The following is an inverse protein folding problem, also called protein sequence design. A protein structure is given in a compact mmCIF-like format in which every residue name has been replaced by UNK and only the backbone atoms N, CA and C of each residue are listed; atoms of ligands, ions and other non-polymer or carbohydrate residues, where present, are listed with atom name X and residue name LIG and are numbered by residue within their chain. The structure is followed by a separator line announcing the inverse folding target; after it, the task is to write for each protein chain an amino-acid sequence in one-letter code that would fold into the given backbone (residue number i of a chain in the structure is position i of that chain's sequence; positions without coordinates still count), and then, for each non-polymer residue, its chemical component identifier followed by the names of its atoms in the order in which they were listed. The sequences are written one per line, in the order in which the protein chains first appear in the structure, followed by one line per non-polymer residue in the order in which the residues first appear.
data_IF_175527426611
#
_entry.id   IF_175527426611
#
_cell.length_a   1.000
_cell.length_b   1.000
_cell.length_c   1.000
_cell.angle_alpha   90.00
_cell.angle_beta   90.00
_cell.angle_gamma   90.00
#
_symmetry.space_group_name_H-M   'P 1'
#
loop_
_entity.id
_entity.type
_entity.pdbx_description
1 polymer ?
#
# COMPACT_ATOMS: atom_id res chain seq x y z
N UNK A 1 42.18 -21.03 7.08
CA UNK A 1 40.87 -21.85 7.54
C UNK A 1 40.05 -20.74 6.93
N UNK A 2 39.13 -20.55 6.18
CA UNK A 2 38.45 -19.65 5.95
C UNK A 2 36.94 -19.51 6.56
N UNK A 3 36.81 -18.60 7.76
CA UNK A 3 35.59 -18.42 8.48
C UNK A 3 34.47 -18.81 7.31
N UNK A 4 33.57 -19.77 7.73
CA UNK A 4 32.33 -20.22 7.21
C UNK A 4 31.87 -18.93 7.68
N UNK A 5 31.01 -18.31 6.63
CA UNK A 5 30.30 -17.32 6.83
C UNK A 5 28.88 -17.50 7.63
N UNK A 6 28.53 -16.86 8.69
CA UNK A 6 27.55 -17.64 9.59
C UNK A 6 26.49 -17.29 9.13
N UNK A 7 25.89 -18.37 8.76
CA UNK A 7 23.95 -18.66 8.44
C UNK A 7 23.32 -17.86 9.06
N UNK A 8 23.09 -16.53 8.37
CA UNK A 8 21.91 -15.83 9.27
C UNK A 8 20.70 -15.87 8.23
N UNK A 9 19.57 -16.39 9.13
CA UNK A 9 18.60 -16.76 9.27
C UNK A 9 17.23 -16.07 9.90
N UNK A 10 16.21 -15.89 9.59
CA UNK A 10 14.69 -15.30 10.06
C UNK A 10 13.74 -16.34 9.61
N UNK A 11 13.16 -17.02 10.70
CA UNK A 11 11.84 -17.54 10.65
C UNK A 11 11.02 -16.58 10.34
N UNK A 12 9.66 -17.53 9.18
CA UNK A 12 9.13 -16.59 8.88
C UNK A 12 7.47 -17.37 9.55
N UNK A 13 6.73 -16.90 10.00
CA UNK A 13 5.82 -17.26 10.93
C UNK A 13 4.67 -16.37 10.04
N UNK A 14 3.30 -17.14 10.38
CA UNK A 14 2.31 -16.33 9.80
C UNK A 14 0.95 -16.58 10.93
N UNK A 15 0.55 -16.31 11.94
CA UNK A 15 -0.29 -15.98 13.28
C UNK A 15 -0.08 -16.96 13.93
N UNK A 16 1.28 -17.36 14.21
CA UNK A 16 1.40 -18.67 15.14
C UNK A 16 2.06 -19.52 14.46
N UNK A 17 1.61 -19.77 13.47
CA UNK A 17 1.81 -21.14 12.35
C UNK A 17 3.42 -20.95 12.00
N UNK A 18 4.50 -21.81 11.88
CA UNK A 18 6.01 -21.99 11.55
C UNK A 18 5.71 -22.25 9.65
N UNK A 19 5.89 -21.06 8.86
CA UNK A 19 5.64 -21.34 7.19
C UNK A 19 6.58 -21.72 7.03
N UNK A 20 8.24 -21.49 7.33
CA UNK A 20 9.62 -21.42 6.57
C UNK A 20 10.61 -20.56 7.16
N UNK A 21 12.05 -20.84 6.48
CA UNK A 21 13.15 -20.23 6.97
C UNK A 21 13.67 -19.28 5.13
N UNK A 22 13.53 -18.13 5.45
CA UNK A 22 14.25 -17.07 4.84
C UNK A 22 15.87 -16.86 5.26
N UNK A 23 16.59 -17.48 4.66
CA UNK A 23 18.51 -17.44 4.86
C UNK A 23 19.16 -16.51 3.65
N UNK A 24 20.54 -16.11 4.49
CA UNK A 24 21.16 -15.20 3.97
C UNK A 24 22.51 -15.80 3.55
N UNK A 25 23.32 -16.45 2.97
CA UNK A 25 24.52 -17.34 2.69
C UNK A 25 25.31 -16.59 1.63
N UNK A 26 25.26 -16.97 0.37
CA UNK A 26 26.04 -16.43 -0.42
C UNK A 26 24.84 -15.53 -1.77
N UNK A 27 23.53 -15.95 -1.49
CA UNK A 27 22.60 -15.41 -2.24
C UNK A 27 21.51 -15.67 -0.93
N UNK A 28 20.19 -14.52 -1.32
CA UNK A 28 18.68 -15.22 -0.40
C UNK A 28 17.94 -15.99 -0.76
N UNK A 29 17.70 -17.34 0.00
CA UNK A 29 17.21 -18.29 -0.11
C UNK A 29 15.83 -18.51 1.15
N UNK A 30 14.43 -19.00 0.45
CA UNK A 30 13.63 -19.13 0.89
C UNK A 30 13.06 -20.75 0.74
N UNK A 31 12.83 -21.04 1.81
CA UNK A 31 12.08 -22.88 1.68
C UNK A 31 10.85 -22.76 2.58
N UNK A 32 10.01 -23.14 2.44
CA UNK A 32 8.79 -23.62 3.07
C UNK A 32 9.37 -24.62 3.83
N UNK A 33 8.31 -24.80 5.29
CA UNK A 33 8.29 -25.91 5.96
C UNK A 33 7.82 -26.87 5.70
N UNK A 34 8.23 -28.24 5.98
CA UNK A 34 7.09 -29.32 5.46
C UNK A 34 5.84 -29.54 6.53
N UNK A 35 5.68 -29.15 7.34
CA UNK A 35 4.47 -29.26 8.41
C UNK A 35 3.47 -27.90 7.99
N UNK A 36 4.09 -26.51 6.92
CA UNK A 36 3.49 -26.04 6.50
C UNK A 36 2.77 -26.51 5.05
N UNK A 37 4.08 -27.44 3.96
CA UNK A 37 3.12 -27.83 2.71
C UNK A 37 2.28 -29.05 3.31
N UNK A 38 1.57 -29.48 4.40
CA UNK A 38 1.13 -30.73 4.87
C UNK A 38 -0.13 -30.13 4.86
N UNK A 39 -0.69 -29.01 5.61
CA UNK A 39 -1.67 -27.93 5.95
C UNK A 39 -2.81 -27.84 5.23
N UNK A 40 -4.12 -28.39 5.23
CA UNK A 40 -5.34 -27.89 4.65
C UNK A 40 -5.43 -26.58 4.06
N UNK A 41 -4.97 -25.75 5.52
CA UNK A 41 -5.20 -23.95 5.33
C UNK A 41 -4.03 -23.72 4.99
N UNK A 42 -2.94 -24.41 4.45
CA UNK A 42 -1.42 -23.74 3.79
C UNK A 42 -2.09 -22.80 2.53
N UNK A 43 -1.30 -21.45 2.13
CA UNK A 43 -0.89 -20.91 1.13
C UNK A 43 0.57 -20.63 1.07
N UNK A 44 0.92 -20.32 -0.24
CA UNK A 44 2.05 -19.51 -0.77
C UNK A 44 2.06 -18.64 0.28
N UNK A 45 3.47 -18.19 0.40
CA UNK A 45 3.97 -16.52 1.08
C UNK A 45 3.96 -15.51 0.23
N UNK A 46 3.86 -15.92 -1.32
CA UNK A 46 4.05 -15.25 -2.16
C UNK A 46 2.99 -15.81 -3.36
N UNK A 47 2.28 -14.96 -4.59
CA UNK A 47 2.34 -15.85 -6.03
C UNK A 47 3.82 -15.94 -6.45
N UNK A 48 4.39 -15.42 -6.57
CA UNK A 48 5.93 -15.41 -6.83
C UNK A 48 7.18 -16.69 -6.19
N UNK A 49 6.11 -16.95 -4.86
CA UNK A 49 7.11 -18.12 -4.04
C UNK A 49 5.80 -19.14 -4.13
N UNK A 50 5.50 -20.24 -4.99
CA UNK A 50 4.38 -21.11 -4.76
C UNK A 50 4.87 -21.96 -3.84
N UNK A 51 3.55 -22.79 -3.57
CA UNK A 51 4.35 -24.34 -2.03
C UNK A 51 4.83 -25.05 -2.96
N UNK A 52 5.55 -25.32 -2.68
CA UNK A 52 7.09 -26.35 -3.25
C UNK A 52 7.61 -26.65 -2.27
N UNK A 53 8.56 -28.23 -2.14
CA UNK A 53 9.70 -28.59 -1.01
C UNK A 53 10.93 -27.68 -1.88
N UNK A 54 10.79 -27.35 -2.89
CA UNK A 54 11.84 -26.81 -3.69
C UNK A 54 12.72 -25.27 -2.74
N UNK A 55 13.51 -25.31 -2.82
CA UNK A 55 14.14 -23.84 -2.72
C UNK A 55 13.86 -23.03 -3.61
N UNK A 56 13.80 -21.79 -2.90
CA UNK A 56 13.86 -20.46 -3.68
C UNK A 56 14.90 -19.64 -3.27
N UNK A 57 15.48 -19.25 -4.81
CA UNK A 57 17.03 -18.54 -4.70
C UNK A 57 16.92 -17.50 -5.26
N UNK A 58 17.47 -16.42 -5.22
CA UNK A 58 18.03 -15.13 -6.28
C UNK A 58 17.04 -13.99 -5.68
N UNK A 59 17.06 -13.42 -6.79
CA UNK A 59 16.22 -11.75 -6.95
C UNK A 59 14.85 -11.95 -6.39
N UNK A 60 14.03 -12.86 -6.90
CA UNK A 60 12.48 -13.40 -6.21
C UNK A 60 12.25 -13.14 -4.92
N UNK A 61 13.21 -13.96 -4.01
CA UNK A 61 13.40 -13.70 -2.75
C UNK A 61 13.75 -12.48 -2.05
N UNK A 62 14.74 -12.07 -2.65
CA UNK A 62 15.39 -10.68 -1.92
C UNK A 62 13.88 -9.57 -2.45
N UNK A 63 13.78 -9.72 -3.55
CA UNK A 63 12.46 -8.62 -3.83
C UNK A 63 10.96 -8.80 -3.25
N UNK A 64 10.81 -9.88 -2.64
CA UNK A 64 9.56 -10.51 -2.21
C UNK A 64 9.96 -9.81 -0.57
N UNK A 65 10.74 -9.90 0.09
CA UNK A 65 11.17 -9.34 1.40
C UNK A 65 11.09 -8.11 1.53
N UNK A 66 12.14 -7.20 0.46
CA UNK A 66 12.45 -5.96 0.31
C UNK A 66 10.97 -5.27 -0.07
N UNK A 67 10.11 -5.64 -0.32
CA UNK A 67 8.79 -5.04 -0.48
C UNK A 67 7.99 -4.83 0.33
N UNK A 68 8.41 -5.35 1.74
CA UNK A 68 7.83 -5.36 2.90
C UNK A 68 8.58 -3.45 3.81
N UNK A 69 9.31 -3.13 3.15
CA UNK A 69 10.04 -2.52 3.53
C UNK A 69 9.76 -1.02 3.01
N UNK A 70 9.83 0.15 3.53
CA UNK A 70 9.88 1.88 3.40
C UNK A 70 10.24 1.84 1.66
N UNK A 71 9.92 2.16 0.79
CA UNK A 71 10.55 2.36 -0.44
C UNK A 71 11.56 3.99 -0.26
N UNK A 72 10.86 4.71 0.12
CA UNK A 72 11.78 5.89 0.50
C UNK A 72 13.35 5.73 1.37
N UNK A 73 14.32 6.19 0.92
CA UNK A 73 16.00 5.93 0.98
C UNK A 73 16.05 6.45 2.45
N UNK A 74 15.85 7.48 2.36
CA UNK A 74 15.75 8.53 3.87
C UNK A 74 14.93 7.73 4.74
N UNK A 75 13.92 7.29 5.00
CA UNK A 75 13.45 6.19 5.60
C UNK A 75 14.35 5.50 6.06
N UNK A 76 14.82 4.33 5.18
CA UNK A 76 15.57 3.30 5.70
C UNK A 76 16.84 3.90 5.94
N UNK A 77 17.60 5.23 5.64
CA UNK A 77 18.92 5.21 6.69
C UNK A 77 18.18 5.41 7.91
N UNK A 78 17.39 6.57 8.56
CA UNK A 78 16.60 6.78 9.57
C UNK A 78 16.84 5.45 10.48
N UNK A 79 16.02 4.23 9.58
CA UNK A 79 15.73 3.19 10.64
C UNK A 79 17.14 2.30 10.80
N UNK A 80 17.91 2.15 10.09
CA UNK A 80 19.48 2.10 9.92
C UNK A 80 20.21 2.74 11.13
N UNK A 81 20.16 4.14 10.97
CA UNK A 81 20.26 4.85 12.37
C UNK A 81 19.81 4.76 13.58
N UNK A 82 18.61 4.33 13.78
CA UNK A 82 17.77 4.38 14.82
C UNK A 82 18.00 3.34 15.72
N UNK A 83 18.21 2.32 14.85
CA UNK A 83 18.60 0.66 15.32
C UNK A 83 19.92 0.28 15.27
N UNK A 84 20.84 1.42 15.21
CA UNK A 84 22.72 1.04 15.25
C UNK A 84 22.68 0.10 14.38
N UNK A 85 22.03 -0.34 13.18
CA UNK A 85 22.45 -0.98 12.19
C UNK A 85 23.34 -0.86 10.99
N UNK A 86 24.68 -1.56 11.07
CA UNK A 86 25.89 -1.47 10.27
C UNK A 86 25.68 -1.37 8.62
N UNK A 87 24.35 -2.20 7.88
CA UNK A 87 23.74 -1.95 6.81
C UNK A 87 22.08 -1.60 6.42
N UNK A 88 21.60 -1.21 5.08
CA UNK A 88 20.52 -1.11 4.95
C UNK A 88 19.67 -2.13 3.89
N UNK A 89 20.48 -3.21 4.27
CA UNK A 89 19.84 -4.04 3.20
C UNK A 89 18.22 -4.83 3.98
N UNK A 90 17.94 -5.17 2.93
CA UNK A 90 15.80 -5.44 3.17
C UNK A 90 16.00 -6.78 4.59
N UNK A 91 17.21 -7.38 5.09
CA UNK A 91 17.38 -8.72 5.46
C UNK A 91 17.96 -8.52 6.87
N UNK A 92 18.47 -7.16 7.15
CA UNK A 92 19.21 -6.10 8.42
C UNK A 92 18.29 -5.22 8.89
N UNK A 93 17.70 -4.67 8.02
CA UNK A 93 16.22 -4.07 8.84
C UNK A 93 15.30 -4.88 9.13
N UNK A 94 14.78 -6.28 8.99
CA UNK A 94 13.85 -6.91 8.90
C UNK A 94 14.02 -7.55 9.81
N UNK A 95 15.36 -7.50 10.21
CA UNK A 95 15.91 -8.85 11.13
C UNK A 95 15.08 -8.05 12.92
N UNK A 96 15.17 -6.26 12.62
CA UNK A 96 14.99 -5.50 13.74
C UNK A 96 13.22 -5.50 13.66
N UNK A 97 12.60 -4.38 12.53
CA UNK A 97 11.75 -4.23 12.38
C UNK A 97 10.75 -5.39 11.63
N UNK A 98 10.53 -6.63 11.53
CA UNK A 98 10.04 -7.74 10.81
C UNK A 98 9.15 -8.73 11.31
N UNK A 99 8.58 -8.00 12.71
CA UNK A 99 7.86 -8.31 13.31
C UNK A 99 6.08 -8.31 13.61
N UNK A 100 5.94 -6.75 12.74
CA UNK A 100 4.77 -6.76 12.10
C UNK A 100 4.93 -5.63 10.41
N UNK A 101 4.39 -6.84 9.97
CA UNK A 101 4.86 -6.78 8.24
C UNK A 101 3.39 -5.97 7.97
N UNK A 102 3.39 -5.59 6.85
CA UNK A 102 1.85 -5.68 6.18
C UNK A 102 1.95 -6.89 5.59
N UNK A 103 0.19 -7.80 5.85
CA UNK A 103 -0.26 -9.04 5.38
C UNK A 103 -0.03 -9.96 6.94
N UNK A 104 0.18 -11.28 6.99
CA UNK A 104 0.17 -12.22 8.02
C UNK A 104 1.91 -12.33 8.08
N UNK A 105 2.66 -11.58 7.53
CA UNK A 105 4.49 -12.48 8.21
C UNK A 105 4.96 -11.51 9.12
N UNK A 106 5.29 -12.45 9.60
CA UNK A 106 6.32 -12.31 11.01
C UNK A 106 7.45 -12.76 11.15
N UNK A 107 8.56 -11.97 11.21
CA UNK A 107 10.06 -12.05 10.84
C UNK A 107 10.70 -12.29 12.27
N UNK A 108 11.19 -13.35 12.58
CA UNK A 108 11.55 -13.46 13.97
C UNK A 108 13.09 -14.47 13.81
N UNK A 109 13.95 -14.17 14.14
CA UNK A 109 15.35 -14.72 14.60
C UNK A 109 14.79 -16.53 15.02
N UNK A 110 15.60 -17.20 14.20
CA UNK A 110 15.39 -18.54 14.20
C UNK A 110 14.85 -19.41 15.84
N UNK A 111 16.05 -19.07 16.77
CA UNK A 111 15.53 -19.49 18.02
C UNK A 111 14.32 -18.92 18.90
N UNK A 112 13.58 -17.88 17.99
CA UNK A 112 12.88 -16.59 18.72
C UNK A 112 11.39 -17.50 18.05
N UNK A 113 10.44 -18.27 18.87
CA UNK A 113 9.01 -18.02 18.81
C UNK A 113 7.99 -16.62 18.57
N UNK A 114 6.82 -16.79 18.20
CA UNK A 114 5.80 -15.56 18.33
C UNK A 114 5.29 -16.37 19.30
N UNK A 115 5.13 -15.58 20.88
CA UNK A 115 4.28 -15.59 22.15
C UNK A 115 3.45 -14.63 22.08
N UNK A 116 2.17 -15.11 23.04
CA UNK A 116 1.11 -14.13 23.55
C UNK A 116 0.22 -13.71 21.98
N UNK A 117 0.11 -14.86 20.87
CA UNK A 117 -0.74 -14.45 19.78
C UNK A 117 -1.72 -14.26 19.86
N UNK A 118 -2.69 -14.89 21.14
CA UNK A 118 -4.33 -14.90 21.43
C UNK A 118 -4.26 -14.25 22.71
N UNK A 119 -4.13 -13.33 23.04
CA UNK A 119 -3.71 -11.94 23.77
C UNK A 119 -3.87 -10.17 23.31
N UNK A 120 -4.07 -9.35 23.70
CA UNK A 120 -3.92 -8.09 23.36
C UNK A 120 -3.05 -7.47 24.40
N UNK A 121 -2.26 -6.75 24.08
CA UNK A 121 -0.92 -6.32 24.71
C UNK A 121 -0.67 -4.76 24.20
N UNK A 122 -1.11 -3.87 25.00
CA UNK A 122 -0.51 -2.45 24.30
C UNK A 122 -0.86 -1.64 25.75
N UNK A 123 0.66 -0.29 25.85
CA UNK A 123 -0.43 0.86 26.46
C UNK A 123 -0.93 1.50 26.05
N UNK A 124 -2.03 2.23 26.95
CA UNK A 124 -2.41 3.05 26.51
C UNK A 124 -2.02 4.21 25.91
N UNK A 125 -2.58 5.28 24.95
CA UNK A 125 -1.79 6.27 24.82
C UNK A 125 -2.85 7.43 24.47
N UNK A 126 -2.30 8.71 25.22
CA UNK A 126 -3.46 9.58 24.81
C UNK A 126 -2.77 10.85 24.59
N UNK A 127 -3.86 11.33 24.15
CA UNK A 127 -3.89 12.36 23.12
C UNK A 127 -2.66 13.18 22.68
N UNK A 128 -1.87 13.46 24.33
CA UNK A 128 -0.60 14.17 24.25
C UNK A 128 0.83 13.21 23.49
N UNK A 129 0.50 11.76 24.19
CA UNK A 129 1.54 11.08 24.20
C UNK A 129 1.22 10.45 22.46
N UNK A 130 -0.02 10.51 21.91
CA UNK A 130 0.16 10.23 20.27
C UNK A 130 0.81 11.46 19.48
N UNK A 131 0.72 12.22 19.87
CA UNK A 131 1.08 13.31 19.36
C UNK A 131 2.64 13.44 19.40
N UNK A 132 3.17 13.13 20.68
CA UNK A 132 4.71 13.29 20.77
C UNK A 132 5.41 11.95 20.22
N UNK A 133 4.56 11.08 19.92
CA UNK A 133 5.04 9.95 19.60
C UNK A 133 4.73 10.14 17.95
N UNK A 134 3.89 11.00 16.95
CA UNK A 134 3.89 11.08 15.82
C UNK A 134 5.50 12.21 15.38
N UNK A 135 5.21 13.55 16.16
CA UNK A 135 6.27 14.13 16.26
C UNK A 135 7.81 14.05 16.23
N UNK A 136 7.83 12.73 16.97
CA UNK A 136 9.26 12.41 17.14
C UNK A 136 9.69 11.01 16.32
N UNK A 137 8.63 10.98 15.15
CA UNK A 137 8.56 10.34 13.74
C UNK A 137 9.06 11.32 13.21
N UNK A 138 8.44 12.30 12.83
CA UNK A 138 8.72 13.47 11.62
C UNK A 138 10.08 14.31 12.21
N UNK A 139 10.63 14.26 13.28
CA UNK A 139 11.93 14.88 13.49
C UNK A 139 12.97 13.83 13.86
N UNK A 140 14.01 13.81 13.33
CA UNK A 140 15.38 12.98 13.97
C UNK A 140 16.13 13.52 15.33
N UNK A 141 15.02 14.61 15.93
CA UNK A 141 16.04 15.01 16.97
C UNK A 141 15.54 14.79 18.43
N UNK A 142 14.01 14.09 18.68
CA UNK A 142 14.68 13.11 19.92
C UNK A 142 15.12 11.88 20.42
N UNK A 143 16.39 12.22 20.07
CA UNK A 143 16.88 10.56 20.39
C UNK A 143 16.84 10.59 22.34
N UNK A 144 15.81 10.16 22.68
CA UNK A 144 15.55 9.82 24.02
C UNK A 144 14.37 9.20 24.37
N UNK A 145 13.12 7.98 24.09
CA UNK A 145 12.61 7.63 25.17
C UNK A 145 12.75 5.84 24.34
N UNK A 146 12.68 5.15 25.75
CA UNK A 146 13.04 3.83 25.72
C UNK A 146 12.11 3.14 24.57
N UNK A 147 11.94 3.54 23.52
CA UNK A 147 10.42 2.99 22.42
C UNK A 147 11.52 1.64 21.63
N UNK A 148 12.19 0.49 22.28
CA UNK A 148 13.01 -0.38 21.15
C UNK A 148 12.14 -1.51 21.23
N UNK A 149 10.23 -1.40 21.68
CA UNK A 149 9.74 -2.52 21.56
C UNK A 149 8.64 -1.99 20.36
N UNK A 150 8.60 -1.55 19.84
CA UNK A 150 7.56 -0.71 18.71
C UNK A 150 8.45 -1.19 17.24
N UNK A 151 8.38 -2.20 16.96
CA UNK A 151 8.91 -2.89 15.84
C UNK A 151 8.02 -3.08 14.39
N UNK A 152 7.63 -2.03 13.74
CA UNK A 152 6.66 -2.39 12.89
C UNK A 152 7.12 -1.90 11.58
N UNK A 153 6.81 -2.93 9.81
CA UNK A 153 7.54 -2.59 8.92
C UNK A 153 6.22 -1.86 8.11
N UNK A 154 6.35 -1.53 7.43
CA UNK A 154 5.08 0.01 6.37
C UNK A 154 5.69 -0.10 4.64
N UNK A 155 5.40 -0.78 3.81
CA UNK A 155 5.87 -0.34 2.82
C UNK A 155 5.38 1.11 2.31
N UNK A 156 5.62 1.77 1.26
CA UNK A 156 5.96 3.12 0.74
C UNK A 156 6.72 4.03 0.76
N UNK A 157 6.65 5.24 0.51
CA UNK A 157 7.13 6.06 0.10
C UNK A 157 7.26 7.28 1.36
N UNK A 158 5.93 7.82 1.99
CA UNK A 158 5.46 8.51 2.51
C UNK A 158 5.61 7.75 3.96
N UNK A 159 6.07 8.72 5.00
CA UNK A 159 6.24 9.18 6.71
C UNK A 159 5.11 8.45 7.49
N UNK A 160 5.16 7.14 8.29
CA UNK A 160 3.92 6.70 8.68
C UNK A 160 4.33 5.75 9.70
N UNK A 161 3.24 5.29 10.63
CA UNK A 161 3.58 4.94 11.93
C UNK A 161 1.99 3.96 12.13
N UNK A 162 1.50 2.99 12.73
CA UNK A 162 0.80 2.94 12.68
C UNK A 162 -0.01 2.42 14.01
N UNK A 163 -0.74 2.32 14.70
CA UNK A 163 -1.20 1.75 16.18
C UNK A 163 -2.92 0.91 16.00
N UNK A 164 -2.91 0.69 17.56
CA UNK A 164 -3.87 -0.10 18.12
C UNK A 164 -5.10 0.71 18.36
N UNK A 165 -6.05 0.51 17.98
CA UNK A 165 -7.40 1.13 18.57
C UNK A 165 -8.34 -0.21 19.17
N UNK A 166 -8.34 -0.40 20.30
CA UNK A 166 -9.53 -1.32 21.22
C UNK A 166 -10.20 -0.51 22.31
N UNK A 167 -11.34 -1.02 22.27
CA UNK A 167 -12.24 -0.52 22.62
C UNK A 167 -12.52 1.13 22.63
N UNK A 168 -12.27 2.16 21.41
CA UNK A 168 -12.44 3.17 21.40
C UNK A 168 -10.90 3.85 22.31
N UNK A 169 -10.18 2.86 22.39
CA UNK A 169 -8.81 3.51 22.73
C UNK A 169 -7.46 3.44 22.01
N UNK A 170 -6.86 4.60 22.14
CA UNK A 170 -5.66 4.31 20.93
C UNK A 170 -4.66 3.45 21.96
N UNK A 171 -3.83 2.57 21.53
CA UNK A 171 -2.68 1.61 22.22
C UNK A 171 -1.40 1.52 21.63
N UNK A 172 -0.25 2.07 21.57
CA UNK A 172 0.78 1.33 21.43
C UNK A 172 1.24 -0.08 21.61
N UNK A 173 0.78 -0.77 21.03
CA UNK A 173 1.09 -2.41 21.10
C UNK A 173 2.43 -3.07 21.61
N UNK A 174 2.45 -4.02 22.44
CA UNK A 174 3.71 -4.73 22.97
C UNK A 174 3.59 -5.90 22.25
N UNK A 175 4.92 -6.27 22.15
CA UNK A 175 5.55 -7.53 21.34
C UNK A 175 4.87 -7.79 20.05
N UNK A 176 3.80 -9.21 20.30
CA UNK A 176 3.24 -9.35 18.76
C UNK A 176 1.74 -9.34 18.70
N UNK A 177 1.90 -8.24 19.51
CA UNK A 177 0.25 -7.45 19.21
C UNK A 177 0.01 -7.19 18.03
N UNK A 178 -0.40 -7.16 16.83
CA UNK A 178 -0.84 -5.91 15.93
C UNK A 178 -1.30 -5.02 16.26
N UNK A 179 -0.95 -3.94 15.33
CA UNK A 179 -1.57 -2.96 14.78
C UNK A 179 -2.61 -2.66 14.17
N UNK A 180 -3.50 -1.67 14.26
CA UNK A 180 -4.88 -1.85 13.63
C UNK A 180 -4.67 -0.65 12.62
N UNK A 181 -4.45 0.29 12.81
CA UNK A 181 -4.65 2.07 12.36
C UNK A 181 -3.18 2.21 11.81
N UNK A 182 -3.24 2.23 10.67
CA UNK A 182 -2.22 3.21 9.92
C UNK A 182 -2.18 5.00 10.38
N UNK A 183 -1.53 5.33 10.68
CA UNK A 183 -1.21 6.73 10.60
C UNK A 183 -0.42 7.65 9.60
N UNK A 184 -0.90 8.32 8.88
CA UNK A 184 0.04 8.86 7.35
C UNK A 184 0.36 10.26 7.79
N UNK A 185 1.19 10.80 7.77
CA UNK A 185 1.48 12.63 8.09
C UNK A 185 1.63 13.41 6.78
N UNK A 186 1.40 14.28 6.86
CA UNK A 186 1.60 15.22 5.69
C UNK A 186 2.78 14.85 5.19
N UNK A 187 2.84 15.13 3.33
CA UNK A 187 4.22 14.72 3.16
C UNK A 187 5.08 16.02 3.04
N UNK A 188 4.60 17.18 3.19
CA UNK A 188 5.00 18.66 3.30
C UNK A 188 5.30 19.03 2.23
N UNK A 189 6.60 19.44 1.87
CA UNK A 189 7.26 20.12 0.52
C UNK A 189 8.24 18.99 -0.38
N UNK A 190 8.05 18.58 -1.75
CA UNK A 190 8.53 17.59 -2.27
C UNK A 190 9.52 19.01 -3.36
N UNK A 191 10.74 17.91 -4.14
CA UNK A 191 11.17 18.52 -5.49
C UNK A 191 11.53 19.78 -5.50
N UNK A 192 12.80 19.35 -4.56
CA UNK A 192 13.71 20.99 -3.91
C UNK A 192 13.23 21.58 -3.10
N UNK A 193 12.11 21.48 -2.36
CA UNK A 193 10.64 22.15 -1.68
C UNK A 193 10.15 23.19 -2.50
N UNK A 194 9.89 22.79 -4.12
CA UNK A 194 9.19 23.83 -4.51
C UNK A 194 7.18 23.12 -4.80
N UNK A 195 7.10 21.90 -4.04
CA UNK A 195 5.73 21.59 -4.84
C UNK A 195 5.30 20.86 -3.21
N UNK A 196 4.15 22.04 -2.52
CA UNK A 196 3.85 22.03 -1.70
C UNK A 196 2.32 20.81 -1.22
N UNK A 197 2.89 19.73 -0.94
CA UNK A 197 1.93 18.85 -0.63
C UNK A 197 1.53 18.62 1.01
N UNK A 198 1.16 19.69 1.50
CA UNK A 198 1.43 19.56 3.35
C UNK A 198 -0.24 19.30 3.40
N UNK A 199 -1.43 19.86 2.03
CA UNK A 199 -2.48 19.24 2.41
C UNK A 199 -2.92 17.91 1.77
N UNK A 200 -1.80 16.68 1.77
CA UNK A 200 -1.85 15.59 1.63
C UNK A 200 -3.08 14.20 2.28
N UNK A 201 -3.04 15.22 3.49
CA UNK A 201 -4.21 14.55 4.48
C UNK A 201 -5.48 14.98 3.78
N UNK A 202 -6.11 15.32 3.51
CA UNK A 202 -7.35 16.17 3.51
C UNK A 202 -7.64 15.83 1.25
N UNK A 203 -6.43 15.79 0.67
CA UNK A 203 -6.18 15.31 -0.37
C UNK A 203 -6.51 13.50 -1.00
N UNK A 204 -5.71 13.18 0.23
CA UNK A 204 -6.20 11.45 0.33
C UNK A 204 -7.19 11.25 0.23
N UNK A 205 -7.48 11.83 1.94
CA UNK A 205 -9.32 11.49 2.34
C UNK A 205 -10.54 11.58 1.48
N UNK A 206 -10.06 12.93 0.79
CA UNK A 206 -11.53 13.23 0.06
C UNK A 206 -11.12 12.39 -1.40
N UNK A 207 -9.86 11.88 -1.98
CA UNK A 207 -9.85 10.95 -2.83
C UNK A 207 -10.54 9.22 -2.74
N UNK A 208 -10.05 9.10 -1.12
CA UNK A 208 -10.82 7.73 -0.89
C UNK A 208 -12.21 7.70 -0.39
N UNK A 209 -12.91 9.10 0.12
CA UNK A 209 -13.79 9.35 -0.05
C UNK A 209 -15.37 9.76 -1.63
N UNK A 210 -14.64 9.60 -2.61
CA UNK A 210 -14.68 9.93 -3.77
C UNK A 210 -14.67 9.01 -4.65
N UNK A 211 -13.83 7.47 -4.12
CA UNK A 211 -14.04 6.77 -4.32
C UNK A 211 -15.12 5.18 -4.31
N UNK A 212 -15.26 5.89 -2.85
CA UNK A 212 -16.59 5.02 -1.97
C UNK A 212 -17.99 5.85 -2.93
N UNK A 213 -17.89 6.74 -3.01
CA UNK A 213 -19.01 7.68 -3.72
C UNK A 213 -19.23 6.83 -4.78
N UNK A 214 -18.30 6.21 -5.88
CA UNK A 214 -18.05 5.84 -7.36
C UNK A 214 -18.56 3.84 -6.69
N UNK A 215 -18.71 4.02 -5.89
CA UNK A 215 -19.11 2.34 -5.33
C UNK A 215 -18.25 1.40 -4.82
N UNK A 216 -16.73 1.23 -5.40
CA UNK A 216 -15.55 1.23 -5.20
C UNK A 216 -15.24 0.92 -3.48
N UNK A 217 -14.75 -0.40 -3.44
CA UNK A 217 -14.16 -0.94 -2.09
C UNK A 217 -12.89 -0.02 -1.58
N UNK A 218 -12.85 0.91 -0.59
CA UNK A 218 -11.65 1.30 0.09
C UNK A 218 -11.26 1.42 1.10
N UNK A 219 -10.08 1.49 1.78
CA UNK A 219 -9.75 1.43 3.20
C UNK A 219 -10.31 2.30 3.90
N UNK A 220 -10.67 2.17 5.21
CA UNK A 220 -11.99 3.01 5.56
C UNK A 220 -10.51 4.17 6.04
N UNK A 221 -10.72 5.40 5.93
CA UNK A 221 -10.15 6.22 6.68
C UNK A 221 -10.59 7.71 7.56
N UNK A 222 -10.07 8.24 7.94
CA UNK A 222 -10.46 9.68 8.73
C UNK A 222 -9.36 9.90 8.86
N UNK A 223 -9.69 11.65 9.10
CA UNK A 223 -8.90 12.85 9.43
C UNK A 223 -8.83 12.63 10.82
N UNK A 224 -7.68 13.23 11.71
CA UNK A 224 -8.04 13.52 13.00
C UNK A 224 -6.91 14.62 13.60
N UNK A 225 -6.40 15.21 14.62
CA UNK A 225 -5.32 15.80 15.26
C UNK A 225 -4.77 15.41 16.44
N UNK A 226 -3.63 15.13 16.70
CA UNK A 226 -2.61 15.19 18.38
C UNK A 226 -2.16 15.90 18.26
N UNK A 227 -2.24 16.70 19.32
CA UNK A 227 -1.48 17.76 19.99
C UNK A 227 -1.11 18.44 18.50
N UNK A 228 -2.07 19.00 18.20
CA UNK A 228 -1.68 19.64 16.66
C UNK A 228 -1.56 19.22 15.32
N UNK A 229 -1.20 17.85 15.75
CA UNK A 229 -0.40 16.91 14.53
C UNK A 229 -1.56 16.24 14.00
N UNK A 230 -2.01 16.96 12.45
CA UNK A 230 -2.79 16.28 11.65
C UNK A 230 -2.48 15.35 11.28
N UNK A 231 -3.18 14.03 10.96
CA UNK A 231 -3.45 13.05 10.57
C UNK A 231 -4.08 11.99 9.80
N UNK A 232 -3.91 11.46 8.85
CA UNK A 232 -4.75 10.77 7.95
C UNK A 232 -4.64 9.06 9.07
N UNK A 233 -5.69 8.54 9.83
CA UNK A 233 -5.93 7.44 10.30
C UNK A 233 -6.67 6.45 8.81
N UNK A 234 -6.17 5.32 9.05
CA UNK A 234 -5.87 4.14 8.26
C UNK A 234 -6.30 3.23 8.25
N UNK A 235 -7.51 2.61 8.20
CA UNK A 235 -8.20 0.91 9.20
C UNK A 235 -7.71 0.08 8.02
N UNK A 236 -6.27 -0.79 8.53
CA UNK A 236 -6.01 -1.87 8.35
C UNK A 236 -6.91 -2.99 7.96
N UNK A 237 -7.28 -3.25 6.24
CA UNK A 237 -7.86 -4.52 6.10
C UNK A 237 -7.34 -5.80 6.24
N UNK A 238 -5.90 -5.54 6.13
CA UNK A 238 -4.68 -6.93 6.52
C UNK A 238 -5.02 -6.98 7.85
N UNK A 239 -5.83 -7.02 9.06
CA UNK A 239 -6.27 -6.73 10.30
C UNK A 239 -7.73 -7.36 10.44
N UNK A 240 -7.91 -8.18 11.86
CA UNK A 240 -9.15 -8.56 11.78
C UNK A 240 -9.60 -8.97 13.10
N UNK A 241 -9.95 -8.25 14.32
CA UNK A 241 -10.37 -9.00 15.42
C UNK A 241 -11.06 -10.79 15.39
N UNK A 242 -10.14 -11.03 16.27
CA UNK A 242 -10.86 -12.78 16.48
C UNK A 242 -12.73 -12.74 16.67
N UNK A 243 -13.78 -13.60 16.73
CA UNK A 243 -15.06 -13.43 16.69
C UNK A 243 -15.60 -12.88 18.27
N UNK A 244 -14.82 -13.47 19.25
CA UNK A 244 -14.44 -13.07 21.28
C UNK A 244 -13.84 -11.72 21.03
N UNK A 245 -12.77 -11.27 20.29
CA UNK A 245 -12.02 -10.22 20.52
C UNK A 245 -10.76 -10.50 21.48
N UNK A 246 -10.45 -11.69 21.54
CA UNK A 246 -9.30 -11.75 22.38
C UNK A 246 -8.13 -11.46 21.81
N UNK A 247 -8.08 -11.52 20.40
CA UNK A 247 -6.78 -11.06 19.65
C UNK A 247 -6.97 -11.01 18.47
N UNK A 248 -5.88 -10.32 17.72
CA UNK A 248 -5.90 -9.81 16.02
C UNK A 248 -5.06 -10.84 15.50
N UNK A 249 -6.13 -11.08 14.35
CA UNK A 249 -5.81 -12.19 13.32
C UNK A 249 -4.98 -10.87 11.96
N UNK A 250 -3.63 -11.21 11.82
CA UNK A 250 -3.21 -11.07 10.48
C UNK A 250 -3.64 -11.59 9.74
N UNK A 251 -3.83 -10.75 8.20
CA UNK A 251 -4.86 -11.56 7.22
C UNK A 251 -3.76 -11.76 6.00
N UNK A 252 -3.24 -12.69 5.38
CA UNK A 252 -2.03 -12.69 4.27
C UNK A 252 -2.62 -11.70 3.05
N UNK A 253 -1.26 -10.88 3.07
CA UNK A 253 -1.70 -10.06 2.09
C UNK A 253 -0.35 -9.86 1.29
N UNK A 254 -0.30 -9.52 -0.40
CA UNK A 254 1.01 -8.86 -0.95
C UNK A 254 0.33 -8.00 -2.09
N UNK A 255 1.21 -7.05 -2.57
CA UNK A 255 1.34 -5.99 -3.82
C UNK A 255 1.67 -6.76 -4.82
N UNK A 256 1.05 -5.91 -5.65
CA UNK A 256 1.56 -6.47 -7.62
C UNK A 256 3.17 -6.38 -7.59
N UNK A 257 3.87 -6.26 -6.66
CA UNK A 257 5.48 -6.20 -7.36
C UNK A 257 5.58 -7.21 -6.49
N UNK A 258 4.96 -7.71 -5.53
CA UNK A 258 5.04 -9.14 -4.68
C UNK A 258 4.63 -10.02 -5.61
N UNK A 259 3.48 -10.12 -6.06
CA UNK A 259 3.17 -11.03 -6.85
C UNK A 259 3.30 -11.36 -8.02
N UNK A 260 4.40 -10.22 -9.12
CA UNK A 260 5.06 -10.41 -9.79
C UNK A 260 6.54 -10.75 -9.65
N UNK A 261 6.96 -10.76 -8.55
CA UNK A 261 8.28 -11.27 -8.42
C UNK A 261 9.34 -10.16 -8.37
N UNK A 262 9.22 -8.96 -8.60
CA UNK A 262 9.40 -7.77 -8.63
C UNK A 262 10.53 -6.95 -7.78
N UNK A 263 11.34 -6.07 -7.25
CA UNK A 263 12.00 -5.19 -6.85
C UNK A 263 11.07 -4.29 -6.82
N UNK A 264 11.21 -3.26 -5.63
CA UNK A 264 9.98 -1.85 -4.88
C UNK A 264 10.47 -0.98 -6.19
N UNK A 265 11.71 -0.73 -6.73
CA UNK A 265 12.27 0.08 -7.55
C UNK A 265 11.57 0.09 -8.43
N UNK A 266 11.02 -1.00 -9.36
CA UNK A 266 9.97 -1.05 -10.85
C UNK A 266 8.91 -0.87 -10.22
N UNK A 267 8.73 -0.30 -9.27
CA UNK A 267 6.87 -0.34 -8.91
C UNK A 267 5.96 0.57 -9.97
N UNK A 268 7.16 1.00 -11.12
CA UNK A 268 6.49 2.05 -11.92
C UNK A 268 6.81 1.21 -13.45
N UNK A 269 5.43 1.43 -14.56
CA UNK A 269 5.26 0.19 -15.50
C UNK A 269 6.39 1.11 -16.67
N UNK A 270 7.05 2.29 -16.18
CA UNK A 270 8.21 2.70 -17.27
C UNK A 270 9.03 2.30 -17.16
N UNK A 271 9.52 1.84 -15.70
CA UNK A 271 11.10 1.48 -15.62
C UNK A 271 10.64 -0.18 -15.63
N UNK A 272 9.59 -0.66 -16.15
CA UNK A 272 9.75 -2.33 -16.08
C UNK A 272 8.46 -2.91 -15.36
N UNK A 273 8.19 -2.23 -14.23
CA UNK A 273 6.88 -2.75 -13.25
C UNK A 273 5.13 -3.37 -14.38
N UNK A 274 4.65 -3.66 -13.48
CA UNK A 274 3.55 -4.65 -14.01
C UNK A 274 2.49 -3.21 -14.19
N UNK A 275 1.97 -3.07 -15.70
CA UNK A 275 0.97 -2.37 -16.20
C UNK A 275 -0.51 -3.21 -15.50
N UNK A 276 -1.17 -2.10 -16.34
CA UNK A 276 -2.95 -2.26 -16.09
C UNK A 276 -2.94 -4.17 -17.32
N UNK A 277 -2.24 -4.42 -18.23
CA UNK A 277 -2.44 -5.33 -18.96
C UNK A 277 -2.26 -6.70 -18.00
N UNK A 278 -0.70 -6.30 -16.98
CA UNK A 278 -0.06 -7.65 -16.76
C UNK A 278 -1.20 -7.63 -15.24
N UNK A 279 -1.60 -6.99 -15.07
CA UNK A 279 -2.67 -7.17 -13.44
C UNK A 279 -3.82 -7.59 -13.89
N UNK A 280 -4.57 -7.13 -14.75
CA UNK A 280 -5.70 -7.75 -15.34
C UNK A 280 -5.24 -8.96 -16.02
N UNK A 281 -4.29 -9.52 -16.01
CA UNK A 281 -3.80 -11.10 -16.63
C UNK A 281 -4.08 -11.80 -15.21
N UNK A 282 -2.90 -11.20 -14.01
CA UNK A 282 -3.22 -11.86 -12.98
C UNK A 282 -4.45 -12.27 -11.91
N UNK A 283 -5.45 -11.23 -12.34
CA UNK A 283 -6.67 -11.04 -11.87
C UNK A 283 -7.87 -12.13 -12.33
N UNK A 284 -7.40 -12.94 -13.38
CA UNK A 284 -8.14 -13.73 -13.96
C UNK A 284 -8.14 -15.39 -13.11
N UNK A 285 -7.11 -15.34 -12.34
CA UNK A 285 -6.73 -16.26 -10.98
C UNK A 285 -7.54 -16.27 -10.32
N UNK A 286 -8.20 -14.52 -9.64
CA UNK A 286 -8.84 -14.71 -8.57
C UNK A 286 -9.76 -15.86 -8.59
N UNK A 287 -10.27 -15.57 -7.39
CA UNK A 287 -11.75 -16.90 -7.04
C UNK A 287 -12.63 -15.70 -7.19
N UNK A 288 -12.69 -14.00 -7.35
CA UNK A 288 -13.62 -13.39 -7.87
C UNK A 288 -13.20 -12.50 -9.52
N UNK A 289 -12.85 -13.12 -10.43
CA UNK A 289 -11.70 -13.06 -11.16
C UNK A 289 -12.95 -11.11 -12.32
N UNK A 290 -13.89 -11.70 -12.40
CA UNK A 290 -14.82 -10.90 -12.96
C UNK A 290 -15.16 -9.79 -12.55
N UNK A 291 -15.38 -9.58 -10.91
CA UNK A 291 -15.46 -8.33 -10.29
C UNK A 291 -14.30 -7.60 -9.89
N UNK A 292 -13.08 -8.38 -9.39
CA UNK A 292 -12.09 -7.82 -9.47
C UNK A 292 -11.37 -7.58 -10.92
N UNK A 293 -11.77 -7.62 -11.71
CA UNK A 293 -11.05 -7.38 -13.09
C UNK A 293 -11.97 -6.10 -13.18
N UNK A 294 -13.35 -6.22 -13.18
CA UNK A 294 -14.04 -4.55 -13.54
C UNK A 294 -13.73 -3.77 -12.33
N UNK A 295 -13.49 -4.12 -11.11
CA UNK A 295 -12.99 -3.31 -10.15
C UNK A 295 -12.11 -2.97 -10.33
N UNK A 296 -10.32 -3.37 -10.53
CA UNK A 296 -9.49 -2.82 -11.09
C UNK A 296 -9.19 -1.61 -12.36
N UNK A 297 -10.18 -2.37 -13.60
CA UNK A 297 -10.37 -1.49 -14.63
C UNK A 297 -10.98 0.06 -14.32
N UNK A 298 -11.58 -0.03 -13.74
CA UNK A 298 -13.03 1.19 -13.12
C UNK A 298 -12.01 2.03 -12.22
N UNK A 299 -11.38 1.32 -11.50
CA UNK A 299 -10.21 2.54 -10.68
C UNK A 299 -9.26 3.01 -11.21
N UNK A 300 -9.19 2.71 -13.14
CA UNK A 300 -8.04 3.05 -13.98
C UNK A 300 -8.58 4.43 -14.20
N UNK A 301 -10.12 4.14 -14.79
CA UNK A 301 -10.73 4.83 -14.98
C UNK A 301 -10.91 6.47 -14.54
N UNK A 302 -11.07 6.20 -13.03
CA UNK A 302 -11.40 7.00 -11.94
C UNK A 302 -10.02 7.57 -11.66
N UNK A 303 -8.42 6.77 -11.58
CA UNK A 303 -7.36 7.78 -11.04
C UNK A 303 -7.29 8.45 -12.37
N UNK A 304 -7.94 8.31 -13.66
CA UNK A 304 -7.33 9.13 -14.53
C UNK A 304 -8.22 10.50 -14.14
N UNK A 305 -9.62 10.20 -13.97
CA UNK A 305 -10.16 10.88 -13.61
C UNK A 305 -10.09 12.32 -12.23
N UNK A 306 -9.62 11.71 -11.43
CA UNK A 306 -8.30 12.12 -9.70
C UNK A 306 -7.06 12.51 -10.32
N UNK A 307 -6.95 12.66 -11.67
CA UNK A 307 -5.20 12.85 -12.04
C UNK A 307 -4.73 12.08 -11.15
N UNK A 308 -4.56 11.00 -10.55
CA UNK A 308 -3.70 10.10 -9.30
C UNK A 308 -2.69 9.29 -10.23
N UNK A 309 -1.82 10.12 -10.54
CA UNK A 309 -0.81 9.99 -11.35
C UNK A 309 0.61 8.72 -10.99
N UNK A 310 0.10 8.18 -9.35
CA UNK A 310 1.07 7.61 -8.65
C UNK A 310 0.26 6.26 -8.13
N UNK A 311 -0.79 6.35 -9.11
CA UNK A 311 -1.43 4.77 -8.63
C UNK A 311 -0.50 3.87 -9.36
N UNK A 312 0.77 3.45 -8.71
CA UNK A 312 1.73 2.35 -9.26
C UNK A 312 1.21 0.49 -8.69
N UNK A 313 2.11 -0.39 -9.41
CA UNK A 313 2.03 -1.57 -8.82
C UNK A 313 1.98 -1.77 -7.48
N UNK A 314 2.54 -1.16 -6.82
CA UNK A 314 2.38 -1.86 -5.04
C UNK A 314 0.76 -0.90 -4.48
N UNK A 315 0.27 -0.07 -4.94
CA UNK A 315 -1.14 0.86 -4.72
C UNK A 315 -1.86 -0.41 -4.79
N UNK A 316 -1.40 -1.73 -5.22
CA UNK A 316 -2.85 -2.35 -5.41
C UNK A 316 -2.41 -4.19 -4.86
N UNK A 317 -3.27 -4.53 -3.77
CA UNK A 317 -3.00 -5.57 -3.16
C UNK A 317 -3.64 -6.64 -3.53
N UNK A 318 -3.66 -7.31 -3.22
CA UNK A 318 -4.51 -9.43 -3.57
C UNK A 318 -4.28 -9.77 -1.77
N UNK A 319 -5.65 -10.60 -1.44
CA UNK A 319 -5.42 -11.58 0.08
C UNK A 319 -5.02 -12.58 -0.41
N UNK A 320 -4.05 -13.12 0.17
CA UNK A 320 -3.91 -14.53 0.06
C UNK A 320 -5.10 -15.53 0.61
N UNK A 321 -5.59 -16.57 0.21
CA UNK A 321 -6.37 -17.13 0.52
C UNK A 321 -6.03 -18.70 1.22
N UNK A 322 -6.62 -19.53 1.51
CA UNK A 322 -6.43 -20.98 1.94
C UNK A 322 -6.36 -21.98 0.57
N UNK A 323 -5.62 -22.23 0.24
CA UNK A 323 -5.74 -23.26 -1.16
C UNK A 323 -4.98 -22.59 -2.34
N UNK A 324 -3.63 -21.49 -2.06
CA UNK A 324 -3.60 -21.08 -3.29
C UNK A 324 -4.12 -19.77 -4.16
N UNK A 325 -5.42 -19.37 -3.33
CA UNK A 325 -6.53 -19.31 -3.93
C UNK A 325 -6.28 -17.12 -3.52
N UNK A 326 -6.65 -16.48 -4.14
CA UNK A 326 -6.40 -15.13 -3.69
C UNK A 326 -7.90 -14.16 -4.31
N UNK A 327 -7.92 -13.05 -4.01
CA UNK A 327 -8.54 -11.61 -4.93
C UNK A 327 -8.35 -10.24 -4.40
N UNK A 328 -8.63 -9.68 -5.13
CA UNK A 328 -8.11 -7.96 -4.58
C UNK A 328 -8.34 -7.28 -3.22
N UNK A 329 -7.88 -7.01 -3.05
CA UNK A 329 -8.10 -6.00 -1.28
C UNK A 329 -8.90 -4.54 -1.91
N UNK A 330 -9.50 -3.90 -0.72
CA UNK A 330 -9.85 -2.73 -0.95
C UNK A 330 -8.91 -1.74 -1.83
N UNK A 331 -9.47 -0.47 -2.27
CA UNK A 331 -8.40 0.13 -2.46
C UNK A 331 -7.76 1.19 -1.45
N UNK A 332 -6.39 1.38 -1.92
CA UNK A 332 -5.87 2.24 -0.95
C UNK A 332 -4.70 3.22 -1.22
N UNK A 333 -4.08 4.18 -0.34
CA UNK A 333 -3.00 5.23 -0.74
C UNK A 333 -3.11 5.82 -2.46
N UNK A 334 -3.89 6.99 -2.42
CA UNK A 334 -4.69 7.48 -3.68
C UNK A 334 -4.80 9.26 -3.17
N UNK A 335 -3.42 9.66 -3.76
CA UNK A 335 -3.15 11.23 -4.03
C UNK A 335 -3.76 11.57 -5.04
N UNK A 336 -4.72 13.03 -5.65
CA UNK A 336 -4.97 13.58 -6.59
C UNK A 336 -3.49 14.41 -6.81
N UNK A 337 -2.99 14.49 -8.30
CA UNK A 337 -2.22 15.63 -8.59
C UNK A 337 -2.91 17.49 -8.37
N UNK A 338 -4.27 17.17 -8.75
CA UNK A 338 -4.91 18.59 -8.71
C UNK A 338 -4.21 19.32 -7.98
N UNK A 339 -4.41 19.21 -6.56
CA UNK A 339 -3.80 20.75 -5.63
C UNK A 339 -3.01 21.45 -6.12
N UNK A 340 -2.12 20.92 -6.95
CA UNK A 340 -0.38 20.85 -7.48
C UNK A 340 -0.65 21.14 -8.85
N UNK A 341 -1.40 20.88 -9.49
CA UNK A 341 -1.52 21.18 -11.26
C UNK A 341 -1.61 22.51 -11.62
N UNK A 342 -0.79 22.94 -12.03
CA UNK A 342 -0.88 24.57 -12.99
C UNK A 342 0.53 24.81 -13.67
N UNK A 343 0.37 25.88 -13.80
CA UNK A 343 1.39 26.77 -14.68
C UNK A 343 2.42 27.68 -14.21
N UNK A 344 2.57 27.87 -12.39
CA UNK A 344 3.36 28.42 -11.67
C UNK A 344 4.76 27.47 -10.99
N UNK A 345 5.56 28.36 -11.10
CA UNK A 345 6.73 27.52 -10.70
C UNK A 345 7.21 26.74 -9.68
N UNK A 346 5.81 26.52 -8.48
CA UNK A 346 5.62 25.83 -7.75
C UNK A 346 4.77 24.47 -7.86
N UNK A 347 3.85 24.50 -8.57
CA UNK A 347 2.88 23.42 -9.29
C UNK A 347 3.91 22.79 -10.78
N UNK A 348 2.80 21.37 -11.15
CA UNK A 348 2.96 20.50 -11.61
C UNK A 348 2.34 21.01 -13.24
N UNK A 349 2.92 21.34 -14.43
CA UNK A 349 2.64 21.47 -15.31
C UNK A 349 1.64 20.22 -16.24
N UNK A 350 0.61 20.53 -16.15
CA UNK A 350 -0.28 19.42 -16.98
C UNK A 350 0.29 18.69 -17.98
N UNK A 351 0.85 18.96 -19.20
CA UNK A 351 1.70 18.21 -19.97
C UNK A 351 2.72 17.22 -19.46
N UNK A 352 2.92 17.68 -18.10
CA UNK A 352 4.32 16.89 -17.13
C UNK A 352 3.57 15.56 -16.36
N UNK A 353 2.45 15.85 -16.54
CA UNK A 353 1.20 14.78 -15.67
C UNK A 353 1.58 13.30 -16.38
N UNK A 354 2.29 12.54 -15.82
CA UNK A 354 2.08 11.14 -16.67
C UNK A 354 1.34 9.91 -15.66
N UNK A 355 0.25 8.89 -16.05
CA UNK A 355 0.00 7.62 -15.45
C UNK A 355 1.37 6.96 -14.58
N UNK A 356 1.34 6.59 -13.54
CA UNK A 356 1.73 5.18 -13.21
C UNK A 356 1.41 4.61 -14.26
N UNK A 357 0.61 3.81 -15.01
CA UNK A 357 0.28 2.78 -15.70
C UNK A 357 -0.13 3.24 -16.77
N UNK A 358 0.54 3.03 -18.52
CA UNK A 358 -0.06 3.36 -19.66
C UNK A 358 -1.50 2.73 -19.73
N UNK A 359 -1.96 3.72 -20.73
CA UNK A 359 -3.16 3.11 -21.73
C UNK A 359 -2.76 3.01 -22.83
N UNK A 360 -3.52 2.47 -23.65
CA UNK A 360 -3.14 1.84 -24.74
C UNK A 360 -4.36 2.56 -26.83
N UNK A 361 -3.15 2.99 -27.04
CA UNK A 361 -3.56 3.75 -28.42
C UNK A 361 -3.22 2.42 -29.86
N UNK A 362 -3.39 3.05 -30.92
CA UNK A 362 -3.08 2.10 -32.33
C UNK A 362 -1.69 2.24 -32.24
N UNK A 363 -0.73 3.23 -32.18
CA UNK A 363 0.35 3.04 -32.24
C UNK A 363 1.27 2.67 -30.99
N UNK A 364 0.64 2.55 -29.76
CA UNK A 364 1.43 1.64 -28.72
C UNK A 364 0.56 1.82 -27.43
N UNK A 365 1.45 2.62 -26.19
CA UNK A 365 0.72 3.48 -24.96
C UNK A 365 1.06 4.42 -24.57
N UNK A 366 0.28 5.26 -23.94
CA UNK A 366 0.54 6.35 -23.27
C UNK A 366 0.96 6.38 -22.04
N UNK A 367 1.40 7.37 -21.62
CA UNK A 367 1.37 7.87 -20.18
C UNK A 367 0.91 9.40 -19.94
N UNK A 368 1.12 10.04 -21.34
CA UNK A 368 0.34 11.63 -20.95
C UNK A 368 -0.96 11.50 -20.55
N UNK A 369 -1.27 12.07 -19.34
CA UNK A 369 -2.04 12.10 -18.57
C UNK A 369 -3.32 13.46 -19.20
N UNK A 370 -2.82 14.25 -19.96
CA UNK A 370 -3.26 15.49 -20.57
C UNK A 370 -4.02 14.97 -22.30
N UNK A 371 -3.34 13.76 -22.40
CA UNK A 371 -3.96 13.17 -23.91
C UNK A 371 -4.92 12.38 -23.63
N UNK A 372 -5.18 11.06 -22.59
CA UNK A 372 -6.04 10.41 -22.20
C UNK A 372 -7.26 10.93 -22.72
N UNK A 373 -8.27 10.16 -23.30
CA UNK A 373 -9.67 10.30 -24.26
C UNK A 373 -10.37 8.33 -23.89
N UNK A 374 -11.79 8.59 -24.70
CA UNK A 374 -12.38 7.54 -24.25
C UNK A 374 -11.70 6.33 -25.30
N UNK A 375 -10.89 6.29 -26.94
CA UNK A 375 -10.67 5.68 -27.14
C UNK A 375 -9.67 4.96 -27.21
N UNK A 376 -9.07 5.45 -25.92
CA UNK A 376 -7.53 4.83 -25.22
C UNK A 376 -8.27 3.63 -24.03
N UNK A 377 -9.03 4.08 -23.62
CA UNK A 377 -9.56 3.03 -22.74
C UNK A 377 -10.38 1.78 -23.40
N UNK A 378 -10.45 1.71 -24.69
CA UNK A 378 -11.06 0.73 -26.01
C UNK A 378 -9.74 -0.21 -26.07
N UNK A 379 -8.60 0.71 -26.32
CA UNK A 379 -7.77 0.08 -26.93
C UNK A 379 -7.16 -0.56 -25.34
N UNK A 380 -7.14 -0.26 -24.58
CA UNK A 380 -6.58 -1.04 -23.17
C UNK A 380 -7.40 -2.03 -22.80
N UNK A 381 -8.84 -1.90 -22.94
CA UNK A 381 -9.65 -3.18 -22.92
C UNK A 381 -9.20 -4.18 -23.44
N UNK A 382 -8.81 -4.02 -25.06
CA UNK A 382 -8.82 -5.22 -25.82
C UNK A 382 -7.59 -5.41 -25.45
N UNK A 383 -6.16 -4.73 -25.53
CA UNK A 383 -5.29 -5.16 -25.04
C UNK A 383 -4.73 -6.57 -23.68
N UNK A 384 -5.89 -5.63 -22.66
CA UNK A 384 -5.77 -6.63 -21.31
C UNK A 384 -7.04 -7.49 -21.49
N UNK A 385 -7.63 -8.20 -22.54
CA UNK A 385 -8.50 -8.91 -22.54
C UNK A 385 -10.26 -9.25 -21.85
N UNK A 386 -10.33 -7.48 -21.56
CA UNK A 386 -11.75 -7.64 -21.01
C UNK A 386 -12.83 -6.94 -21.99
N UNK A 387 -13.19 -7.32 -22.14
CA UNK A 387 -14.99 -6.45 -23.39
C UNK A 387 -14.84 -5.29 -23.42
N UNK A 388 -15.20 -5.07 -24.25
CA UNK A 388 -15.44 -3.59 -24.57
C UNK A 388 -16.70 -3.08 -24.62
N UNK A 389 -17.59 -4.07 -24.31
CA UNK A 389 -19.01 -3.95 -24.20
C UNK A 389 -18.46 -3.32 -22.17
N UNK A 390 -18.27 -4.30 -21.83
CA UNK A 390 -18.13 -3.79 -20.40
C UNK A 390 -17.40 -2.55 -20.55
N UNK A 391 -16.40 -2.44 -20.79
CA UNK A 391 -15.50 -1.13 -21.11
C UNK A 391 -16.46 0.20 -20.92
N UNK A 392 -17.34 0.02 -22.36
CA UNK A 392 -18.19 0.30 -22.29
C UNK A 392 -19.33 1.28 -21.43
N UNK A 393 -19.96 0.39 -20.69
CA UNK A 393 -20.76 0.15 -19.46
C UNK A 393 -19.84 1.31 -18.42
N UNK A 394 -18.83 0.31 -17.99
CA UNK A 394 -18.23 1.23 -17.14
C UNK A 394 -18.14 2.85 -17.53
N UNK A 395 -17.65 3.20 -18.55
CA UNK A 395 -17.53 4.69 -19.15
C UNK A 395 -18.42 5.26 -18.78
N UNK A 396 -19.49 4.60 -19.09
CA UNK A 396 -20.75 5.42 -19.10
C UNK A 396 -21.82 5.35 -17.43
N UNK A 397 -21.63 3.99 -16.32
CA UNK A 397 -21.70 4.44 -15.29
C UNK A 397 -20.75 5.65 -14.84
N UNK A 398 -19.86 5.73 -14.64
CA UNK A 398 -18.87 6.64 -14.30
C UNK A 398 -19.50 8.16 -14.72
N UNK A 399 -19.73 8.40 -15.94
CA UNK A 399 -19.77 9.81 -16.26
C UNK A 399 -21.24 10.16 -15.79
N UNK A 400 -21.93 8.66 -15.88
CA UNK A 400 -23.51 9.37 -15.21
C UNK A 400 -23.41 9.38 -13.64
N UNK A 401 -22.54 8.78 -13.11
CA UNK A 401 -22.64 9.03 -11.63
C UNK A 401 -21.71 10.24 -11.14
N UNK A 402 -21.08 10.55 -11.80
CA UNK A 402 -19.92 12.08 -11.94
C UNK A 402 -20.84 13.04 -11.12
N UNK A 403 -21.73 13.90 -11.45
CA UNK A 403 -22.68 14.71 -11.06
C UNK A 403 -23.12 14.87 -10.09
N UNK A 404 -23.56 13.19 -9.08
CA UNK A 404 -23.99 12.77 -8.19
C UNK A 404 -23.17 12.92 -7.37
N UNK A 405 -21.84 12.42 -7.43
CA UNK A 405 -20.78 12.21 -6.67
C UNK A 405 -20.31 13.88 -6.33
N UNK A 406 -20.07 14.36 -7.01
CA UNK A 406 -19.62 15.78 -6.70
C UNK A 406 -20.53 16.92 -5.92
N UNK A 407 -21.89 16.45 -6.52
CA UNK A 407 -22.75 17.12 -5.28
C UNK A 407 -22.67 16.35 -4.05
N UNK A 408 -22.92 15.10 -3.95
CA UNK A 408 -22.50 14.72 -2.36
C UNK A 408 -21.42 15.01 -1.88
N UNK A 409 -20.31 14.96 -2.38
CA UNK A 409 -19.01 15.74 -1.90
C UNK A 409 -19.16 17.25 -1.18
N UNK A 410 -19.77 18.07 -2.34
CA UNK A 410 -20.27 19.47 -1.53
C UNK A 410 -20.19 19.08 -0.01
N UNK A 411 -21.60 18.62 -0.20
CA UNK A 411 -23.04 18.73 1.24
C UNK A 411 -21.85 18.03 2.29
N UNK A 412 -20.53 17.00 2.03
CA UNK A 412 -20.25 16.19 3.01
C UNK A 412 -19.25 17.15 3.88
N UNK A 413 -18.61 18.07 3.06
CA UNK A 413 -17.18 18.27 3.26
C UNK A 413 -17.34 19.42 4.31
N UNK A 414 -16.72 19.32 5.55
CA UNK A 414 -16.92 20.18 6.92
C UNK A 414 -16.37 21.62 6.27
N UNK A 415 -16.97 22.85 7.01
CA UNK A 415 -16.71 24.42 6.54
C UNK A 415 -15.00 24.64 6.27
N UNK A 416 -14.21 24.33 7.66
CA UNK A 416 -12.91 24.02 7.34
C UNK A 416 -12.27 23.31 6.25
N UNK A 417 -12.83 22.48 5.70
CA UNK A 417 -11.69 22.08 4.70
C UNK A 417 -11.23 22.41 3.78
N UNK A 418 -10.11 22.23 3.10
CA UNK A 418 -9.36 23.22 2.28
C UNK A 418 -9.98 23.14 0.93
N UNK A 419 -10.63 24.85 0.49
CA UNK A 419 -11.25 25.02 -0.67
C UNK A 419 -10.37 24.43 -1.59
N UNK A 420 -9.10 25.23 -1.96
CA UNK A 420 -8.30 24.59 -2.92
C UNK A 420 -8.14 23.57 -3.57
N UNK A 421 -8.14 22.42 -2.11
CA UNK A 421 -8.13 21.06 -2.64
C UNK A 421 -9.38 20.60 -2.90
N UNK A 422 -10.67 20.79 -2.07
CA UNK A 422 -11.82 20.37 -3.13
C UNK A 422 -11.94 20.41 -4.24
N UNK A 423 -12.26 22.08 -4.42
CA UNK A 423 -12.39 23.15 -5.94
C UNK A 423 -11.17 22.30 -6.97
N UNK A 424 -10.46 22.37 -6.68
CA UNK A 424 -9.31 22.12 -7.88
C UNK A 424 -9.76 20.37 -8.55
N UNK A 425 -10.12 19.27 -7.33
CA UNK A 425 -10.02 17.87 -7.42
C UNK A 425 -11.19 18.18 -8.55
N UNK A 426 -12.56 18.57 -7.75
CA UNK A 426 -13.49 18.70 -8.47
C UNK A 426 -13.70 19.00 -9.68
N UNK A 427 -13.74 20.16 -9.67
CA UNK A 427 -13.03 20.53 -11.01
C UNK A 427 -12.44 20.22 -12.14
N UNK A 428 -11.41 19.63 -12.06
CA UNK A 428 -10.70 18.68 -12.41
C UNK A 428 -11.20 17.28 -12.86
N UNK A 429 -11.86 16.76 -12.28
CA UNK A 429 -12.62 15.52 -12.55
C UNK A 429 -13.76 15.83 -13.63
N UNK A 430 -14.43 17.04 -13.33
CA UNK A 430 -15.03 17.45 -14.76
C UNK A 430 -14.85 17.38 -15.87
N UNK A 431 -13.59 18.41 -15.63
CA UNK A 431 -13.20 18.34 -17.20
C UNK A 431 -12.21 17.31 -17.59
N UNK A 432 -11.43 16.20 -16.89
CA UNK A 432 -11.38 15.13 -17.33
C UNK A 432 -12.22 14.16 -17.79
N UNK A 433 -13.77 14.37 -17.09
CA UNK A 433 -14.71 13.63 -17.68
C UNK A 433 -15.01 13.90 -19.05
N UNK A 434 -14.82 15.33 -19.44
CA UNK A 434 -15.10 15.59 -20.89
C UNK A 434 -14.57 15.26 -21.77
N UNK A 435 -12.71 14.44 -21.61
CA UNK A 435 -12.55 14.03 -22.69
C UNK A 435 -13.01 12.25 -22.79
N UNK A 436 -13.94 12.03 -21.87
CA UNK A 436 -14.54 10.14 -22.22
C UNK A 436 -15.73 11.01 -22.95
N UNK A 437 -16.54 11.93 -22.62
CA UNK A 437 -17.87 12.39 -23.55
C UNK A 437 -17.65 11.78 -25.30
N UNK A 438 -16.47 12.82 -25.56
CA UNK A 438 -15.73 13.06 -27.19
C UNK A 438 -15.17 11.52 -27.15
#
# INVERSE_FOLDING_TARGET
MGRRAEKRSLAVWMNGIYVGEWGLAADHEFHYDSGWLSRKESRPLSISLPLTSARFKGLVVESFFDNLLPDAEEIRQRLRSRYSLSSKSAFDLLYEIGRDCVGAIQLLPPDVKPENLKSIHGTAADEVTLGNLLLSRCGGLLRNSGDRDFRISLAGSQEKTAFLLQRKQWMVPIGTTPTTHIFKLPLGRIGDGNIDLSSSVENEWLCSRILSLFGMDTAQCSIDSFNDVKVLIVERFDRRFSEDRSWIIRLPQEDFCQAAGIPSALKYECDGGPGIVEIMNKLRGSVLAEKDRRTFFKSQILFFLLAATDGHAKNFSISLLPGSRYRLTPLYDVLSLYPVLGSNADEVHPKRAKMAMAVYEQSGKTYRWDQICRSHWYYTAKAAGFPVESCTELLEEVLQALPGVISTVHRELPDNFPNLVSTRILNGMEDAARRLIK
#
